data_IF_747225580770
#
_entry.id   IF_747225580770
#
_cell.length_a   1.000
_cell.length_b   1.000
_cell.length_c   1.000
_cell.angle_alpha   90.00
_cell.angle_beta   90.00
_cell.angle_gamma   90.00
#
_symmetry.space_group_name_H-M   'P 1'
#
loop_
_entity.id
_entity.type
_entity.pdbx_description
1 polymer ?
#
# COMPACT_ATOMS: atom_id res chain seq x y z
N UNK A 1 -2.76 -23.39 21.39
CA UNK A 1 -1.82 -23.89 22.32
C UNK A 1 -1.10 -25.10 21.68
N UNK A 2 -0.05 -24.36 21.37
CA UNK A 2 0.68 -25.17 20.33
C UNK A 2 2.61 -24.64 20.86
N UNK A 3 2.92 -25.30 21.98
CA UNK A 3 4.82 -25.23 22.40
C UNK A 3 5.35 -25.26 21.35
N UNK A 4 5.62 -26.11 20.06
CA UNK A 4 6.10 -25.68 19.19
C UNK A 4 6.18 -24.77 18.59
N UNK A 5 4.96 -23.86 18.00
CA UNK A 5 4.67 -22.73 17.72
C UNK A 5 5.63 -21.72 18.14
N UNK A 6 4.98 -21.57 19.55
CA UNK A 6 5.28 -20.94 20.51
C UNK A 6 7.00 -20.62 20.51
N UNK A 7 7.95 -21.52 20.25
CA UNK A 7 9.33 -21.56 19.80
C UNK A 7 9.68 -20.30 18.66
N UNK A 8 8.92 -21.10 17.92
CA UNK A 8 9.22 -20.06 17.02
C UNK A 8 8.35 -18.43 16.49
N UNK A 9 7.65 -18.37 17.32
CA UNK A 9 7.70 -16.68 17.26
C UNK A 9 8.53 -15.95 18.16
N UNK A 10 8.83 -14.39 17.61
CA UNK A 10 9.55 -13.47 17.96
C UNK A 10 9.34 -12.72 19.15
N UNK A 11 9.87 -11.89 18.97
CA UNK A 11 8.94 -10.51 20.27
C UNK A 11 7.85 -10.73 19.82
N UNK A 12 7.03 -10.10 20.96
CA UNK A 12 5.65 -9.56 21.03
C UNK A 12 5.32 -8.36 20.62
N UNK A 13 6.44 -7.35 20.50
CA UNK A 13 6.35 -5.96 19.65
C UNK A 13 7.05 -6.67 17.94
N UNK A 14 7.85 -7.43 17.41
CA UNK A 14 7.71 -7.88 16.42
C UNK A 14 6.35 -8.22 15.76
N UNK A 15 5.56 -9.23 16.74
CA UNK A 15 4.52 -10.06 16.53
C UNK A 15 3.18 -9.41 16.33
N UNK A 16 2.91 -8.40 17.14
CA UNK A 16 2.55 -7.17 17.00
C UNK A 16 2.62 -6.30 15.58
N UNK A 17 4.15 -6.03 15.38
CA UNK A 17 3.88 -5.41 13.94
C UNK A 17 3.16 -6.15 12.64
N UNK A 18 3.71 -7.34 12.77
CA UNK A 18 3.29 -8.25 12.04
C UNK A 18 1.72 -8.28 11.29
N UNK A 19 0.85 -8.50 12.93
CA UNK A 19 -0.11 -8.40 12.65
C UNK A 19 -0.81 -6.78 12.38
N UNK A 20 -0.23 -5.77 12.28
CA UNK A 20 0.11 -4.81 12.20
C UNK A 20 -0.31 -4.19 10.85
N UNK A 21 0.68 -4.78 10.01
CA UNK A 21 0.81 -5.34 8.67
C UNK A 21 -0.07 -5.72 7.63
N UNK A 22 -0.47 -6.77 8.34
CA UNK A 22 -1.67 -7.48 8.03
C UNK A 22 -2.87 -6.31 7.94
N UNK A 23 -3.22 -6.53 8.71
CA UNK A 23 -4.89 -5.63 9.25
C UNK A 23 -4.69 -4.51 8.54
N UNK A 24 -3.02 -3.73 8.10
CA UNK A 24 -3.61 -2.84 6.84
C UNK A 24 -4.10 -3.12 5.40
N UNK A 25 -3.27 -4.37 5.38
CA UNK A 25 -3.21 -5.03 3.72
C UNK A 25 -4.71 -5.70 3.71
N UNK A 26 -5.31 -5.85 4.45
CA UNK A 26 -6.57 -6.04 4.65
C UNK A 26 -7.67 -4.96 4.65
N UNK A 27 -7.03 -4.04 4.95
CA UNK A 27 -8.13 -2.76 5.63
C UNK A 27 -7.83 -2.47 3.81
N UNK A 28 -7.01 -1.92 3.32
CA UNK A 28 -6.55 -1.40 1.87
C UNK A 28 -7.23 -2.57 0.87
N UNK A 29 -7.34 -3.87 0.85
CA UNK A 29 -7.73 -4.74 -0.16
C UNK A 29 -9.52 -4.43 0.00
N UNK A 30 -9.85 -4.11 1.32
CA UNK A 30 -11.40 -4.34 1.48
C UNK A 30 -11.81 -3.31 2.36
N UNK A 31 -11.83 -2.05 1.90
CA UNK A 31 -12.50 -0.78 1.90
C UNK A 31 -13.73 -0.31 3.22
N UNK A 32 -14.35 -1.53 2.22
CA UNK A 32 -15.64 -1.32 2.77
C UNK A 32 -16.28 -2.30 4.39
N UNK A 33 -14.89 -2.76 4.30
CA UNK A 33 -14.69 -3.61 6.10
C UNK A 33 -14.39 -2.66 6.75
N UNK A 34 -15.03 -2.25 8.41
CA UNK A 34 -14.28 -2.04 9.22
C UNK A 34 -13.11 -2.86 10.36
N UNK A 35 -12.16 -1.72 10.42
CA UNK A 35 -11.18 -2.48 10.74
C UNK A 35 -10.85 -1.53 12.15
N UNK A 36 -9.98 -2.85 13.32
CA UNK A 36 -9.69 -2.25 14.56
C UNK A 36 -9.37 -2.47 15.02
N UNK A 37 -7.51 -2.70 15.58
CA UNK A 37 -6.25 -3.55 16.21
C UNK A 37 -6.43 -2.69 17.47
N UNK A 38 -6.21 -3.73 18.67
CA UNK A 38 -5.82 -2.72 20.05
C UNK A 38 -4.94 -3.67 20.49
N UNK A 39 -3.98 -3.42 20.99
CA UNK A 39 -2.83 -3.90 21.66
C UNK A 39 -2.68 -3.77 23.16
N UNK A 40 -2.80 -4.38 24.43
CA UNK A 40 -2.83 -3.93 25.81
C UNK A 40 -4.18 -2.77 26.45
N UNK A 41 -4.80 -2.99 25.52
CA UNK A 41 -6.68 -2.36 25.71
C UNK A 41 -6.56 -1.28 24.88
N UNK A 42 -5.11 -0.68 24.39
CA UNK A 42 -5.26 0.40 23.86
C UNK A 42 -5.32 0.52 21.87
N UNK A 43 -6.26 1.45 21.28
CA UNK A 43 -6.38 1.03 19.58
C UNK A 43 -4.92 1.76 18.91
N UNK A 44 -4.52 0.82 18.45
CA UNK A 44 -3.37 0.84 17.59
C UNK A 44 -3.99 1.29 15.98
N UNK A 45 -4.98 0.80 15.75
CA UNK A 45 -5.24 0.93 14.00
C UNK A 45 -6.71 0.65 13.86
N UNK A 46 -7.25 1.92 13.13
CA UNK A 46 -8.80 1.77 12.87
C UNK A 46 -8.88 2.71 11.70
N UNK A 47 -9.93 1.53 10.46
CA UNK A 47 -10.44 2.01 9.14
C UNK A 47 -11.74 1.94 9.17
N UNK A 48 -12.49 3.18 8.75
CA UNK A 48 -13.60 3.17 9.40
C UNK A 48 -14.82 2.09 8.67
N UNK A 49 -14.84 1.73 7.44
CA UNK A 49 -15.14 0.44 6.59
C UNK A 49 -16.22 1.28 5.74
N UNK A 50 -15.71 2.45 5.06
CA UNK A 50 -16.65 3.50 4.11
C UNK A 50 -17.07 2.96 2.64
N UNK A 51 -15.87 2.10 2.54
CA UNK A 51 -15.78 1.73 0.99
C UNK A 51 -15.52 2.92 0.02
N UNK A 52 -14.67 3.76 0.41
CA UNK A 52 -13.67 4.57 -0.07
C UNK A 52 -11.90 4.21 0.29
N UNK A 53 -11.51 4.06 -0.77
CA UNK A 53 -10.17 3.35 -0.42
C UNK A 53 -9.48 4.56 -0.28
N UNK A 54 -9.70 6.19 0.10
CA UNK A 54 -9.47 6.79 0.15
C UNK A 54 -9.18 6.98 2.08
N UNK A 55 -10.18 6.47 2.42
CA UNK A 55 -9.73 6.46 4.03
C UNK A 55 -9.24 5.29 4.47
N UNK A 56 -9.22 4.37 3.79
CA UNK A 56 -8.49 3.35 4.16
C UNK A 56 -6.93 3.74 3.71
N UNK A 57 -6.54 4.31 2.87
CA UNK A 57 -5.14 4.87 2.68
C UNK A 57 -4.85 5.91 4.12
N UNK A 58 -6.16 6.92 4.33
CA UNK A 58 -5.46 7.62 5.41
C UNK A 58 -4.88 6.70 6.54
N UNK A 59 -5.85 5.65 7.01
CA UNK A 59 -5.83 4.92 8.20
C UNK A 59 -4.40 4.42 7.87
N UNK A 60 -3.75 3.67 7.29
CA UNK A 60 -2.78 3.16 6.59
C UNK A 60 -1.18 4.07 6.43
N UNK A 61 -1.70 5.11 5.83
CA UNK A 61 -0.73 5.84 5.41
C UNK A 61 -0.74 7.36 6.18
N UNK A 62 -1.47 7.49 6.75
CA UNK A 62 -1.78 9.12 7.17
C UNK A 62 -2.06 9.78 6.46
N UNK A 63 -2.64 10.99 7.03
CA UNK A 63 -3.06 12.14 6.20
C UNK A 63 -2.41 12.80 4.94
N UNK A 64 -1.48 13.26 5.56
CA UNK A 64 -0.98 13.80 4.79
C UNK A 64 -0.46 12.70 3.43
N UNK A 65 0.24 12.05 3.01
CA UNK A 65 0.26 11.04 1.96
C UNK A 65 -1.28 10.91 1.20
N UNK A 66 -2.03 10.70 1.96
CA UNK A 66 -3.49 10.14 1.71
C UNK A 66 -4.13 11.79 0.47
N UNK A 67 -3.50 12.94 0.70
CA UNK A 67 -4.07 14.29 0.18
C UNK A 67 -3.12 14.35 -1.17
N UNK A 68 -2.19 13.56 -1.39
CA UNK A 68 -1.27 13.45 -2.79
C UNK A 68 -1.17 12.11 -3.19
N UNK A 69 -2.43 11.43 -3.33
CA UNK A 69 -2.87 10.33 -3.74
C UNK A 69 -3.69 10.65 -4.82
N UNK A 70 -3.46 10.30 -6.19
CA UNK A 70 -3.98 10.66 -7.51
C UNK A 70 -5.02 8.61 -7.61
N UNK A 71 -6.42 9.34 -8.26
CA UNK A 71 -7.27 8.40 -8.43
C UNK A 71 -6.73 7.74 -9.93
N UNK A 72 -6.70 6.31 -9.48
CA UNK A 72 -6.25 5.76 -11.28
C UNK A 72 -7.49 4.76 -11.44
N UNK A 73 -7.97 4.80 -12.41
CA UNK A 73 -8.59 3.97 -13.28
C UNK A 73 -8.87 3.77 -14.34
N UNK A 74 -9.03 2.39 -14.92
CA UNK A 74 -9.11 2.40 -16.32
C UNK A 74 -9.96 0.80 -16.90
N UNK A 75 -10.82 0.41 -17.67
CA UNK A 75 -11.06 -0.73 -18.03
C UNK A 75 -10.98 -1.34 -19.23
N UNK A 76 -10.33 -2.47 -19.93
CA UNK A 76 -10.58 -3.11 -21.14
C UNK A 76 -11.36 -4.18 -20.49
N UNK A 77 -11.51 -4.70 -21.86
CA UNK A 77 -12.28 -6.50 -22.17
C UNK A 77 -11.87 -7.42 -20.99
N UNK A 78 -12.61 -7.94 -19.96
CA UNK A 78 -11.80 -9.20 -18.84
C UNK A 78 -11.20 -8.51 -17.82
N UNK A 79 -10.41 -6.95 -17.64
CA UNK A 79 -9.43 -6.16 -16.85
C UNK A 79 -9.98 -4.90 -16.22
N UNK A 80 -9.71 -4.40 -15.18
CA UNK A 80 -10.16 -3.59 -15.14
C UNK A 80 -9.08 -2.77 -13.85
N UNK A 81 -9.01 -2.12 -13.91
CA UNK A 81 -7.52 -0.94 -13.12
C UNK A 81 -8.19 -0.43 -12.04
N UNK A 82 -8.34 -0.06 -10.50
CA UNK A 82 -8.74 1.12 -9.99
C UNK A 82 -7.79 1.19 -9.02
N UNK A 83 -7.67 2.47 -8.51
CA UNK A 83 -6.74 2.40 -7.17
C UNK A 83 -6.40 3.84 -6.79
N UNK A 84 -5.14 4.32 -6.08
CA UNK A 84 -4.79 5.48 -5.61
C UNK A 84 -3.15 5.65 -6.33
N UNK A 85 -2.55 6.35 -6.89
CA UNK A 85 -1.27 6.32 -6.73
C UNK A 85 -0.37 8.00 -6.15
N UNK A 86 0.34 7.55 -5.78
CA UNK A 86 1.03 9.26 -4.97
C UNK A 86 1.77 9.64 -6.18
N UNK A 87 1.43 11.24 -5.92
CA UNK A 87 2.57 12.30 -6.71
C UNK A 87 4.21 12.08 -6.61
N UNK A 88 4.91 11.83 -7.70
CA UNK A 88 6.20 11.66 -8.08
C UNK A 88 7.16 12.19 -6.31
N UNK A 89 6.97 13.37 -5.72
CA UNK A 89 7.33 13.72 -4.70
C UNK A 89 7.61 12.94 -3.31
N UNK A 90 6.29 11.76 -3.42
CA UNK A 90 5.94 11.50 -2.24
C UNK A 90 6.63 10.04 -2.52
N UNK A 91 7.63 9.57 -2.81
CA UNK A 91 8.25 8.07 -3.54
C UNK A 91 8.84 8.10 -1.61
N UNK A 92 8.94 6.53 -2.16
CA UNK A 92 9.43 5.53 -0.40
C UNK A 92 11.51 4.72 -1.25
N UNK A 93 12.08 4.28 -0.11
CA UNK A 93 12.80 3.45 -0.43
C UNK A 93 12.47 2.14 -0.93
N UNK A 94 11.55 1.63 -0.36
CA UNK A 94 11.04 0.54 -0.29
C UNK A 94 9.87 0.00 -0.93
N UNK A 95 9.47 -1.40 -1.65
CA UNK A 95 8.63 -1.77 -2.51
C UNK A 95 7.32 -2.21 -1.41
N UNK A 96 7.44 -2.00 -0.25
CA UNK A 96 6.45 -2.31 0.61
C UNK A 96 5.00 -1.43 0.57
N UNK A 97 5.12 0.05 0.17
CA UNK A 97 4.31 0.73 -0.84
C UNK A 97 3.62 0.58 -1.79
N UNK A 98 3.92 0.03 -2.49
CA UNK A 98 3.46 -0.71 -3.76
C UNK A 98 2.51 -1.67 -3.17
N UNK A 99 1.14 -1.63 -3.04
CA UNK A 99 0.45 -2.46 -2.79
C UNK A 99 -0.78 -2.90 -3.81
N UNK A 100 -0.70 -3.99 -4.43
CA UNK A 100 -1.04 -4.98 -5.29
C UNK A 100 -2.36 -5.65 -4.52
N UNK A 101 -4.01 -5.37 -5.43
CA UNK A 101 -4.80 -6.54 -4.72
C UNK A 101 -5.36 -6.97 -5.92
N UNK A 102 -5.74 -8.05 -6.11
CA UNK A 102 -6.29 -8.80 -7.24
C UNK A 102 -7.44 -9.76 -6.91
N UNK A 103 -8.82 -9.17 -7.88
CA UNK A 103 -10.13 -9.45 -7.07
C UNK A 103 -10.28 -9.46 -5.70
N UNK A 104 -10.34 -8.46 -5.10
CA UNK A 104 -10.05 -8.25 -3.40
C UNK A 104 -9.24 -9.03 -3.21
N UNK A 105 -8.48 -9.79 -3.14
CA UNK A 105 -6.88 -10.29 -2.44
C UNK A 105 -5.42 -9.56 -2.11
N UNK A 106 -5.20 -9.31 -1.48
CA UNK A 106 -3.52 -8.68 -1.62
C UNK A 106 -2.79 -9.73 -2.00
N UNK A 107 -1.95 -9.06 -2.82
CA UNK A 107 -1.31 -10.31 -3.64
C UNK A 107 0.12 -9.88 -4.00
N UNK A 108 1.42 -10.47 -3.96
CA UNK A 108 2.77 -10.09 -4.69
C UNK A 108 2.65 -10.80 -5.97
N UNK A 109 2.45 -9.44 -6.86
CA UNK A 109 2.76 -9.70 -8.45
C UNK A 109 4.09 -8.59 -8.70
N UNK A 110 4.89 -9.84 -9.39
CA UNK A 110 6.05 -9.17 -9.87
C UNK A 110 5.70 -8.38 -10.89
N UNK A 111 4.87 -8.54 -11.79
CA UNK A 111 4.44 -8.14 -13.24
C UNK A 111 3.64 -6.68 -12.92
N UNK A 112 2.97 -6.84 -11.97
CA UNK A 112 2.23 -5.19 -11.63
C UNK A 112 2.97 -4.70 -10.88
N UNK A 113 4.13 -4.61 -9.80
CA UNK A 113 5.27 -3.89 -9.59
C UNK A 113 6.11 -3.51 -10.46
N UNK A 114 6.57 -4.34 -11.21
CA UNK A 114 7.83 -3.93 -12.41
C UNK A 114 7.00 -2.58 -13.44
N UNK A 115 5.72 -3.18 -13.37
CA UNK A 115 4.84 -1.99 -14.12
C UNK A 115 4.63 -0.72 -13.61
N UNK A 116 4.21 -0.85 -12.26
CA UNK A 116 4.16 0.42 -11.85
C UNK A 116 5.52 1.17 -11.49
N UNK A 117 7.04 0.34 -11.55
CA UNK A 117 8.07 0.87 -11.69
C UNK A 117 8.30 1.56 -12.78
N UNK A 118 8.36 0.71 -13.63
CA UNK A 118 8.37 1.65 -14.82
C UNK A 118 7.17 2.70 -15.09
N UNK A 119 6.27 2.81 -14.60
CA UNK A 119 5.46 3.98 -14.84
C UNK A 119 6.00 5.43 -14.46
N UNK A 120 6.97 5.10 -13.25
CA UNK A 120 7.85 6.11 -12.94
C UNK A 120 9.11 6.08 -12.83
N UNK A 121 9.93 5.36 -14.07
CA UNK A 121 11.27 5.14 -14.04
C UNK A 121 11.78 6.89 -14.10
N UNK A 122 11.62 7.70 -15.07
CA UNK A 122 11.86 8.66 -15.31
C UNK A 122 11.49 10.21 -14.45
N UNK A 123 10.80 9.84 -13.32
CA UNK A 123 10.24 10.83 -12.60
C UNK A 123 10.93 10.59 -11.19
N UNK A 124 11.32 9.45 -10.71
CA UNK A 124 11.72 9.40 -9.66
C UNK A 124 13.04 9.09 -9.45
N UNK A 125 14.19 9.98 -8.66
CA UNK A 125 15.41 9.28 -8.09
C UNK A 125 15.80 7.84 -8.21
N UNK A 126 16.87 7.21 -8.43
CA UNK A 126 17.47 6.11 -8.22
C UNK A 126 17.17 5.97 -6.96
N UNK A 127 17.06 4.28 -6.52
CA UNK A 127 16.66 3.63 -5.43
C UNK A 127 15.08 4.62 -4.65
N UNK A 128 14.49 4.94 -5.01
CA UNK A 128 12.90 5.62 -4.44
C UNK A 128 12.28 4.37 -5.72
N UNK A 129 10.51 4.97 -4.83
CA UNK A 129 9.66 4.20 -5.52
C UNK A 129 8.69 4.30 -5.30
N UNK A 130 7.64 4.15 -5.89
CA UNK A 130 6.20 4.84 -6.28
C UNK A 130 5.67 4.78 -4.55
N UNK A 131 4.22 5.46 -4.01
CA UNK A 131 3.05 4.44 -3.19
C UNK A 131 2.36 4.26 -3.99
N UNK A 132 1.74 3.31 -4.10
CA UNK A 132 0.62 3.18 -4.75
C UNK A 132 -0.24 1.92 -3.97
N UNK A 133 -1.73 1.87 -4.22
CA UNK A 133 -2.68 0.89 -4.09
C UNK A 133 -3.40 0.96 -4.99
N UNK A 134 -3.13 -0.65 -6.41
CA UNK A 134 -3.70 -1.19 -7.50
C UNK A 134 -4.53 -2.14 -6.98
N UNK A 135 -5.87 -1.83 -7.15
CA UNK A 135 -6.99 -2.68 -7.27
C UNK A 135 -7.66 -3.23 -8.64
N UNK A 136 -7.17 -4.78 -9.66
CA UNK A 136 -7.22 -5.18 -10.18
C UNK A 136 -8.33 -6.19 -10.38
N UNK A 137 -9.24 -5.97 -10.94
CA UNK A 137 -10.34 -7.01 -11.57
C UNK A 137 -9.79 -8.13 -12.66
N UNK A 138 -9.62 -8.95 -12.91
CA UNK A 138 -9.29 -10.11 -13.61
C UNK A 138 -10.02 -11.20 -13.61
N UNK A 139 -10.40 -11.46 -15.30
CA UNK A 139 -11.15 -12.60 -15.39
C UNK A 139 -10.66 -14.11 -14.66
N UNK A 140 -11.16 -14.83 -13.83
CA UNK A 140 -10.81 -16.09 -13.76
C UNK A 140 -9.93 -16.93 -14.52
N UNK A 141 -10.29 -16.69 -15.64
CA UNK A 141 -9.75 -17.36 -17.06
C UNK A 141 -8.26 -16.87 -17.05
N UNK A 142 -7.73 -15.86 -17.06
CA UNK A 142 -6.88 -15.48 -17.23
C UNK A 142 -5.97 -15.29 -15.86
N UNK A 143 -6.37 -16.04 -15.14
CA UNK A 143 -5.64 -16.06 -13.27
C UNK A 143 -5.11 -17.38 -12.60
N UNK A 144 -3.61 -17.98 -12.53
CA UNK A 144 -3.69 -19.02 -11.92
C UNK A 144 -3.64 -18.49 -10.95
N UNK A 145 -4.46 -18.92 -9.08
CA UNK A 145 -4.46 -18.58 -8.02
C UNK A 145 -3.12 -19.95 -7.12
N UNK A 146 -3.12 -20.83 -8.07
CA UNK A 146 -2.66 -22.30 -7.24
C UNK A 146 -0.90 -22.15 -7.48
N UNK A 147 -0.30 -21.03 -7.33
CA UNK A 147 0.97 -20.89 -7.53
C UNK A 147 2.08 -21.44 -6.11
N UNK A 148 1.23 -20.84 -4.72
CA UNK A 148 1.72 -20.81 -3.51
C UNK A 148 0.79 -20.80 -2.40
N UNK A 149 1.05 -22.16 -1.60
CA UNK A 149 0.16 -22.51 -0.47
C UNK A 149 -0.08 -21.06 0.41
N UNK A 150 0.26 -20.26 0.41
CA UNK A 150 -0.31 -19.38 1.13
C UNK A 150 -1.01 -18.56 0.45
N UNK A 151 -1.42 -18.65 -0.97
CA UNK A 151 -2.02 -17.86 -1.83
C UNK A 151 -1.75 -16.48 -2.17
N UNK A 152 -0.40 -15.91 -1.75
CA UNK A 152 -0.41 -14.60 -1.41
C UNK A 152 0.81 -14.16 -2.86
N UNK A 153 0.75 -15.21 -3.79
CA UNK A 153 1.27 -14.95 -5.20
C UNK A 153 0.17 -15.29 -6.40
N UNK A 154 0.53 -14.80 -7.38
CA UNK A 154 -0.54 -15.23 -8.90
C UNK A 154 0.00 -15.38 -9.40
N UNK A 155 -0.36 -15.91 -10.45
CA UNK A 155 0.31 -15.68 -11.91
C UNK A 155 -0.68 -15.47 -12.98
N UNK A 156 -0.51 -14.41 -13.72
CA UNK A 156 -1.10 -13.68 -14.58
C UNK A 156 -1.10 -14.85 -15.92
N UNK A 157 -2.08 -14.95 -16.78
CA UNK A 157 -1.63 -15.76 -18.17
C UNK A 157 -1.56 -14.07 -18.80
N UNK A 158 -1.37 -13.35 -19.25
CA UNK A 158 -1.87 -12.40 -20.02
C UNK A 158 -0.85 -10.61 -19.62
N UNK A 159 0.41 -11.46 -18.95
CA UNK A 159 1.48 -10.56 -18.28
C UNK A 159 1.47 -9.17 -19.17
N UNK A 160 1.64 -9.35 -20.65
CA UNK A 160 2.27 -7.91 -21.04
C UNK A 160 1.09 -7.41 -21.02
N UNK A 161 -0.27 -7.54 -21.64
CA UNK A 161 -1.10 -6.53 -21.91
C UNK A 161 -1.60 -6.23 -20.01
N UNK A 162 -1.71 -7.02 -19.30
CA UNK A 162 -1.48 -6.25 -17.89
C UNK A 162 -0.37 -5.16 -17.17
N UNK A 163 0.84 -5.56 -17.61
CA UNK A 163 2.03 -4.79 -17.58
C UNK A 163 1.44 -3.05 -18.19
N UNK A 164 1.02 -3.42 -19.47
CA UNK A 164 0.43 -2.31 -20.62
C UNK A 164 -0.42 -1.53 -20.05
N UNK A 165 -1.41 -1.98 -19.63
CA UNK A 165 -2.67 -1.63 -18.79
C UNK A 165 -2.04 -0.25 -17.42
N UNK A 166 -1.75 -1.31 -16.86
CA UNK A 166 -0.72 -0.47 -15.40
C UNK A 166 0.43 0.64 -16.28
N UNK A 167 1.11 0.78 -16.53
CA UNK A 167 1.55 1.33 -17.05
C UNK A 167 0.96 2.89 -17.79
N UNK A 168 0.19 2.59 -18.69
CA UNK A 168 -0.70 3.44 -19.42
C UNK A 168 -1.20 4.49 -18.08
N UNK A 169 -2.16 3.56 -17.50
CA UNK A 169 -2.90 4.13 -16.61
C UNK A 169 -2.51 5.53 -15.18
N UNK A 170 -1.05 4.54 -15.21
CA UNK A 170 -0.31 5.57 -14.29
C UNK A 170 0.36 6.63 -14.28
N UNK A 171 0.89 6.17 -15.63
CA UNK A 171 1.55 8.02 -16.41
C UNK A 171 0.45 9.03 -16.65
N UNK A 172 -1.23 7.84 -17.72
CA UNK A 172 -1.90 9.11 -17.63
C UNK A 172 -2.22 10.26 -16.33
N UNK A 173 -2.77 9.26 -15.25
CA UNK A 173 -2.74 9.34 -14.02
C UNK A 173 -2.19 10.61 -13.55
N UNK A 174 -0.48 10.61 -13.96
CA UNK A 174 0.40 11.24 -13.39
C UNK A 174 0.65 12.78 -13.82
N UNK A 175 -0.11 12.53 -15.75
CA UNK A 175 0.71 13.36 -16.26
C UNK A 175 -1.15 14.28 -15.82
N UNK A 176 -2.09 14.43 -16.11
CA UNK A 176 -3.43 15.18 -15.75
C UNK A 176 -2.83 15.93 -14.83
N UNK A 177 -2.43 15.71 -13.85
CA UNK A 177 -2.53 16.87 -12.70
C UNK A 177 -1.24 17.71 -12.55
N UNK A 178 0.11 17.48 -13.68
CA UNK A 178 1.19 18.24 -13.90
C UNK A 178 0.55 19.62 -14.78
N UNK A 179 -0.43 19.27 -15.73
CA UNK A 179 -1.11 20.02 -15.89
C UNK A 179 -2.28 20.79 -15.50
N UNK A 180 -2.87 20.90 -14.65
CA UNK A 180 -3.85 21.48 -13.90
C UNK A 180 -3.16 22.23 -12.63
N UNK A 181 -2.71 23.36 -12.75
CA UNK A 181 -2.67 24.27 -11.73
C UNK A 181 -3.72 23.98 -11.02
N UNK A 182 -3.48 24.13 -9.68
CA UNK A 182 -4.84 23.74 -8.12
C UNK A 182 -5.04 25.28 -8.13
N UNK A 183 -6.17 25.58 -8.91
CA UNK A 183 -7.00 26.66 -8.95
C UNK A 183 -6.97 26.52 -7.26
N UNK A 184 -6.34 27.53 -6.23
CA UNK A 184 -6.91 27.84 -5.08
C UNK A 184 -8.19 28.03 -4.91
N UNK A 185 -9.54 27.44 -4.94
CA UNK A 185 -10.46 27.95 -4.17
C UNK A 185 -11.00 28.06 -2.84
N UNK A 186 -10.55 29.22 -2.27
CA UNK A 186 -10.78 29.47 -0.33
C UNK A 186 -11.72 28.93 -0.42
N UNK A 187 -12.33 28.24 0.30
CA UNK A 187 -13.37 28.14 1.24
C UNK A 187 -13.48 28.96 2.75
N UNK A 188 -14.17 29.47 3.04
CA UNK A 188 -13.74 29.83 4.10
C UNK A 188 -13.76 28.90 5.17
N UNK A 189 -12.66 29.55 6.48
CA UNK A 189 -12.60 28.23 7.32
C UNK A 189 -13.71 28.50 8.54
N UNK A 190 -14.59 27.75 8.54
CA UNK A 190 -15.27 27.51 10.21
C UNK A 190 -14.88 27.20 10.95
N UNK A 191 -13.99 27.83 11.98
CA UNK A 191 -13.13 27.17 13.35
C UNK A 191 -13.96 26.43 13.69
N UNK A 192 -13.50 25.34 14.42
CA UNK A 192 -13.91 24.37 15.13
C UNK A 192 -13.06 23.61 16.50
N UNK A 193 -12.89 24.27 17.26
CA UNK A 193 -12.35 23.25 18.47
C UNK A 193 -11.32 22.17 18.51
N UNK A 194 -10.42 22.41 18.98
CA UNK A 194 -8.89 21.52 19.52
C UNK A 194 -9.34 19.78 19.83
N UNK A 195 -9.43 18.83 19.36
CA UNK A 195 -8.80 17.53 19.87
C UNK A 195 -7.73 17.50 19.24
N UNK A 196 -6.89 17.45 20.50
CA UNK A 196 -5.68 16.62 20.33
C UNK A 196 -5.35 15.22 20.16
N UNK A 197 -4.83 15.43 18.81
CA UNK A 197 -4.63 14.25 18.10
C UNK A 197 -3.35 13.30 18.73
N UNK A 198 -3.08 12.73 19.19
CA UNK A 198 -2.01 11.68 19.43
C UNK A 198 -1.64 10.79 18.19
N UNK A 199 -0.63 11.62 17.51
CA UNK A 199 0.43 10.93 16.51
C UNK A 199 1.06 9.25 17.06
N UNK A 200 0.04 8.04 15.77
CA UNK A 200 0.73 7.08 15.79
C UNK A 200 0.81 7.23 14.57
N UNK A 201 2.22 8.04 14.50
CA UNK A 201 3.12 7.17 13.00
C UNK A 201 3.67 5.67 13.34
N UNK A 202 2.86 4.67 12.62
CA UNK A 202 3.46 3.40 12.16
C UNK A 202 5.02 3.97 11.62
N UNK A 203 6.10 3.98 12.49
CA UNK A 203 7.41 3.58 11.89
C UNK A 203 7.44 2.34 11.63
N UNK A 204 7.39 2.17 10.39
CA UNK A 204 8.46 0.84 9.58
C UNK A 204 9.62 1.25 10.07
N UNK A 205 9.95 0.27 11.06
CA UNK A 205 11.18 0.50 11.23
C UNK A 205 12.31 -0.23 10.31
N UNK A 206 13.00 0.91 9.40
CA UNK A 206 14.31 0.48 8.93
C UNK A 206 15.31 -0.58 10.05
N UNK A 207 15.20 -1.60 10.30
CA UNK A 207 16.42 -2.33 10.91
C UNK A 207 16.86 -2.69 10.15
N UNK A 208 18.22 -1.79 9.35
CA UNK A 208 19.68 -2.01 8.80
C UNK A 208 20.52 -1.51 9.58
N UNK A 209 21.63 -2.33 9.52
CA UNK A 209 22.99 -2.16 9.89
C UNK A 209 23.13 -1.13 11.35
N UNK A 210 22.99 -1.95 12.11
CA UNK A 210 24.05 -1.65 13.80
C UNK A 210 25.45 -3.10 13.42
N UNK A 211 26.22 -2.21 12.59
CA UNK A 211 27.68 -3.45 12.49
C UNK A 211 28.21 -3.43 14.46
N UNK A 212 28.18 -4.70 14.56
CA UNK A 212 28.92 -5.15 16.07
C UNK A 212 30.47 -4.65 15.55
N UNK A 213 30.93 -4.67 16.41
CA UNK A 213 32.24 -4.07 16.53
C UNK A 213 33.22 -5.40 17.32
N UNK A 214 34.41 -5.48 16.25
CA UNK A 214 35.27 -6.86 17.02
C UNK A 214 35.25 -6.79 18.19
N UNK A 215 36.11 -8.11 19.02
CA UNK A 215 36.34 -8.62 20.21
C UNK A 215 38.26 -8.06 19.89
N UNK A 216 38.38 -6.86 20.84
CA UNK A 216 40.00 -6.65 20.79
C UNK A 216 40.26 -8.05 21.69
N UNK A 217 41.78 -8.53 21.56
CA UNK A 217 42.29 -9.04 21.89
C UNK A 217 43.40 -9.41 23.09
N UNK A 218 42.63 -10.34 24.18
CA UNK A 218 43.99 -10.85 24.93
C UNK A 218 43.54 -12.13 24.83
#
# INVERSE_FOLDING_TARGET
NTPARRKAMKSPSSEGSLCGELVSRLALARPDIRYEMKTRGRRVFYSPGSGRLLDSVTAVYGKQLAKEMLPVRSAEQGLSLTGLTGKPSFSRSSRSHITVIINGRYVRCPVVTAATEEAYRSLLPQGRRPVTVLALTVDPELLDVNVHPAKLEVRLLEEEKIAGLVTRTLMEAIRVKEIIPATKVTRPVLESSEHKESRFQLTIHQQQDQQVPPPGPE
#
